data_IF_765905652547
#
_entry.id   IF_765905652547
#
_cell.length_a   1.000
_cell.length_b   1.000
_cell.length_c   1.000
_cell.angle_alpha   90.00
_cell.angle_beta   90.00
_cell.angle_gamma   90.00
#
_symmetry.space_group_name_H-M   'P 1'
#
loop_
_entity.id
_entity.type
_entity.pdbx_description
1 polymer ?
#
# COMPACT_ATOMS: atom_id res chain seq x y z
N UNK A 1 -24.62 39.82 3.87
CA UNK A 1 -24.05 41.03 3.28
C UNK A 1 -23.42 42.37 4.07
N UNK A 2 -22.00 41.97 4.66
CA UNK A 2 -21.70 43.08 5.31
C UNK A 2 -20.15 43.28 4.72
N UNK A 3 -21.15 44.86 4.14
CA UNK A 3 -20.11 45.84 3.86
C UNK A 3 -19.44 46.43 4.99
N UNK A 4 -17.83 46.27 4.39
CA UNK A 4 -17.16 46.70 5.52
C UNK A 4 -16.61 47.93 4.87
N UNK A 5 -16.95 48.76 5.69
CA UNK A 5 -16.23 50.17 5.26
C UNK A 5 -15.16 50.12 5.18
N UNK A 6 -14.23 50.04 4.52
CA UNK A 6 -12.76 49.91 4.28
C UNK A 6 -11.97 51.16 4.65
N UNK A 7 -11.26 51.30 5.55
CA UNK A 7 -10.75 52.74 5.71
C UNK A 7 -9.78 53.45 5.10
N UNK A 8 -10.25 54.83 4.36
CA UNK A 8 -9.33 55.42 3.16
C UNK A 8 -9.15 56.10 3.73
N UNK A 9 -7.46 56.98 3.74
CA UNK A 9 -7.09 57.68 4.03
C UNK A 9 -6.55 58.66 2.95
N UNK A 10 -6.86 59.95 2.64
CA UNK A 10 -6.25 60.94 1.36
C UNK A 10 -5.22 61.45 2.03
N UNK A 11 -4.00 61.16 1.30
CA UNK A 11 -2.46 60.83 1.43
C UNK A 11 -2.32 62.51 0.03
N UNK A 12 -2.06 63.91 0.45
CA UNK A 12 -1.74 65.10 -0.26
C UNK A 12 -0.70 64.76 -1.38
N UNK A 13 0.50 63.92 -0.61
CA UNK A 13 1.79 63.94 -1.65
C UNK A 13 1.85 63.28 -2.45
N UNK A 14 0.53 62.27 -2.50
CA UNK A 14 0.37 61.38 -3.01
C UNK A 14 -0.38 61.65 -4.66
N UNK A 15 -1.86 62.63 -4.00
CA UNK A 15 -2.99 63.44 -4.68
C UNK A 15 -3.64 61.90 -4.01
N UNK A 16 -4.27 60.59 -3.82
CA UNK A 16 -4.91 59.87 -3.87
C UNK A 16 -5.32 59.65 -2.40
N UNK A 17 -6.49 58.59 -2.74
CA UNK A 17 -6.35 57.93 -1.15
C UNK A 17 -6.19 56.61 -1.23
N UNK A 18 -6.00 56.13 -0.19
CA UNK A 18 -4.70 54.96 0.55
C UNK A 18 -5.70 54.45 1.41
N UNK A 19 -6.15 52.82 0.95
CA UNK A 19 -6.49 52.11 1.49
C UNK A 19 -5.97 51.62 3.15
N UNK A 20 -6.05 51.87 4.36
CA UNK A 20 -5.46 51.32 5.26
C UNK A 20 -5.69 50.04 5.87
N UNK A 21 -6.98 49.44 5.70
CA UNK A 21 -7.69 47.90 5.57
C UNK A 21 -6.68 47.12 4.34
N UNK A 22 -6.68 47.66 3.47
CA UNK A 22 -5.37 46.65 2.30
C UNK A 22 -4.13 47.23 2.55
N UNK A 23 -3.61 48.03 3.42
CA UNK A 23 -2.01 48.53 3.35
C UNK A 23 -2.00 47.13 4.67
N UNK A 24 -2.78 46.61 5.74
CA UNK A 24 -2.83 46.29 7.21
C UNK A 24 -2.97 44.84 6.58
N UNK A 25 -3.94 44.66 5.66
CA UNK A 25 -3.99 43.07 4.87
C UNK A 25 -2.74 42.74 4.30
N UNK A 26 -1.86 43.52 3.74
CA UNK A 26 -0.87 43.04 3.01
C UNK A 26 0.33 43.38 4.38
N UNK A 27 0.51 44.05 5.04
CA UNK A 27 1.66 43.61 6.10
C UNK A 27 1.22 42.41 6.71
N UNK A 28 0.11 42.02 7.21
CA UNK A 28 -0.35 40.97 7.74
C UNK A 28 0.02 39.65 6.73
N UNK A 29 0.22 39.59 6.01
CA UNK A 29 0.28 38.94 4.67
C UNK A 29 1.92 38.71 4.73
N UNK A 30 2.55 39.70 4.59
CA UNK A 30 3.87 39.92 4.90
C UNK A 30 4.78 39.28 6.01
N UNK A 31 3.76 39.88 6.94
CA UNK A 31 4.61 39.27 8.40
C UNK A 31 4.47 37.62 8.83
N UNK A 32 2.74 36.94 7.87
CA UNK A 32 2.98 35.52 8.08
C UNK A 32 3.69 34.88 6.98
N UNK A 33 4.07 35.45 5.99
CA UNK A 33 4.99 34.79 4.72
C UNK A 33 6.02 34.97 5.50
N UNK A 34 7.13 35.89 6.26
CA UNK A 34 8.08 36.00 7.20
C UNK A 34 8.55 35.05 7.75
N UNK A 35 6.82 34.85 8.63
CA UNK A 35 7.07 33.51 9.89
C UNK A 35 6.99 32.42 9.68
N UNK A 36 6.65 31.74 7.84
CA UNK A 36 6.54 31.06 7.61
C UNK A 36 7.75 30.50 6.99
N UNK A 37 8.12 31.35 6.42
CA UNK A 37 9.95 31.34 6.03
C UNK A 37 10.74 30.92 6.63
N UNK A 38 10.74 31.30 7.73
CA UNK A 38 11.42 31.61 9.26
C UNK A 38 11.23 29.76 9.56
N UNK A 39 9.95 29.76 9.79
CA UNK A 39 9.30 28.36 9.92
C UNK A 39 10.34 27.19 9.36
N UNK A 40 10.35 27.17 8.20
CA UNK A 40 10.51 26.07 6.67
C UNK A 40 12.00 26.10 7.23
N UNK A 41 12.88 27.29 7.18
CA UNK A 41 14.00 27.56 7.67
C UNK A 41 14.54 26.65 8.80
N UNK A 42 13.70 26.68 10.09
CA UNK A 42 14.34 25.73 10.76
C UNK A 42 13.67 24.53 10.79
N UNK A 43 13.17 24.08 10.14
CA UNK A 43 12.79 22.39 10.30
C UNK A 43 14.16 22.09 8.72
N UNK A 44 14.88 22.67 8.00
CA UNK A 44 15.43 22.75 7.34
C UNK A 44 15.68 21.39 5.95
N UNK A 45 16.75 20.99 6.28
CA UNK A 45 16.91 19.60 5.43
C UNK A 45 16.49 18.34 6.58
N UNK A 46 15.67 17.69 5.44
CA UNK A 46 15.10 16.27 6.05
C UNK A 46 16.23 15.10 5.54
N UNK A 47 17.01 14.50 6.01
CA UNK A 47 17.88 13.18 5.29
C UNK A 47 16.68 12.20 5.57
N UNK A 48 16.87 11.20 4.58
CA UNK A 48 16.13 10.03 3.88
C UNK A 48 17.10 8.95 4.06
N UNK A 49 16.51 7.84 3.75
CA UNK A 49 17.43 6.50 3.59
C UNK A 49 17.74 6.83 2.26
N UNK A 50 18.65 5.79 1.94
CA UNK A 50 19.75 5.90 0.30
C UNK A 50 20.42 7.32 0.34
N UNK A 51 21.09 8.23 1.38
CA UNK A 51 22.00 9.35 1.07
C UNK A 51 20.92 10.27 0.56
N UNK A 52 19.97 10.12 0.41
CA UNK A 52 19.12 11.27 -0.41
C UNK A 52 17.97 12.16 1.03
N UNK A 53 17.94 13.42 0.50
CA UNK A 53 17.01 14.37 1.50
C UNK A 53 16.38 15.05 0.25
N UNK A 54 15.17 15.33 1.60
CA UNK A 54 14.26 16.32 1.09
C UNK A 54 14.23 17.81 2.02
N UNK A 55 13.90 19.27 1.37
CA UNK A 55 13.67 20.00 1.80
C UNK A 55 12.38 20.36 2.50
N UNK A 56 11.93 20.83 3.84
CA UNK A 56 10.89 22.36 4.21
C UNK A 56 10.24 22.37 3.58
N UNK A 57 10.78 22.98 2.34
CA UNK A 57 10.15 24.29 1.53
C UNK A 57 10.30 23.01 -0.04
N UNK A 58 10.49 22.04 -0.20
CA UNK A 58 9.59 21.17 -0.91
C UNK A 58 8.83 20.39 -0.52
N UNK A 59 8.04 20.48 0.78
CA UNK A 59 7.11 19.99 1.05
C UNK A 59 6.11 20.92 1.28
N UNK A 60 6.46 22.08 1.37
CA UNK A 60 5.31 22.68 1.38
C UNK A 60 4.70 23.12 -0.02
N UNK A 61 5.65 23.47 -1.12
CA UNK A 61 5.64 23.49 -2.60
C UNK A 61 4.10 22.33 -3.09
N UNK A 62 4.74 21.00 -2.05
CA UNK A 62 3.48 19.94 -2.49
C UNK A 62 2.59 20.08 -1.54
N UNK A 63 2.02 21.10 -0.89
CA UNK A 63 1.14 21.53 -0.25
C UNK A 63 0.80 20.26 1.66
N UNK A 64 1.92 20.44 1.90
CA UNK A 64 2.42 19.85 3.26
C UNK A 64 2.71 20.98 4.07
N UNK A 65 1.47 21.63 4.89
CA UNK A 65 2.28 22.91 6.43
C UNK A 65 2.95 21.56 7.15
N UNK A 66 3.68 22.88 7.73
CA UNK A 66 4.90 22.54 8.82
C UNK A 66 4.33 22.23 9.98
N UNK A 67 3.05 22.08 10.45
CA UNK A 67 2.11 21.85 11.28
C UNK A 67 1.86 20.31 11.11
N UNK A 68 1.47 19.96 9.69
CA UNK A 68 1.36 18.73 9.17
C UNK A 68 2.35 17.97 9.45
N UNK A 69 3.43 18.39 9.22
CA UNK A 69 4.93 17.52 8.91
C UNK A 69 4.89 17.32 10.47
N UNK A 70 5.06 18.15 11.16
CA UNK A 70 5.65 17.95 12.81
C UNK A 70 4.42 16.79 13.26
N UNK A 71 3.13 17.14 12.84
CA UNK A 71 2.20 16.14 13.51
C UNK A 71 2.63 14.27 13.12
N UNK A 72 3.17 14.54 11.65
CA UNK A 72 3.43 13.37 10.36
C UNK A 72 4.64 12.56 11.44
N UNK A 73 5.72 13.95 11.85
CA UNK A 73 6.65 12.89 12.57
C UNK A 73 6.72 12.54 13.87
N UNK A 74 5.49 13.41 14.38
CA UNK A 74 5.05 13.15 15.82
C UNK A 74 4.78 11.31 16.03
N UNK A 75 3.70 11.28 15.06
CA UNK A 75 3.24 9.78 14.43
C UNK A 75 4.64 8.87 14.05
N UNK A 76 5.34 9.03 13.30
CA UNK A 76 6.06 8.39 13.26
C UNK A 76 7.52 8.20 14.42
N UNK A 77 7.56 9.02 14.78
CA UNK A 77 8.39 8.15 16.45
C UNK A 77 7.86 7.62 17.18
N UNK A 78 6.40 7.81 17.62
CA UNK A 78 5.65 7.41 18.71
C UNK A 78 5.67 5.51 17.70
N UNK A 79 5.16 5.56 16.42
CA UNK A 79 5.23 4.44 15.89
C UNK A 79 6.08 3.59 16.14
N UNK A 80 7.73 4.09 15.88
CA UNK A 80 9.14 3.22 15.50
C UNK A 80 9.46 3.41 17.03
N UNK A 81 9.62 4.35 18.13
CA UNK A 81 9.84 4.06 19.42
C UNK A 81 11.16 4.00 19.68
N UNK A 82 11.85 3.62 20.61
CA UNK A 82 13.46 3.12 20.56
C UNK A 82 13.99 1.55 20.62
N UNK A 83 13.60 0.74 20.76
CA UNK A 83 13.52 -0.58 20.40
C UNK A 83 13.09 -1.33 19.01
N UNK A 84 13.99 -1.78 18.06
CA UNK A 84 13.63 -2.46 17.28
C UNK A 84 13.03 -1.65 16.15
N UNK A 85 13.83 -0.50 16.37
CA UNK A 85 13.66 0.63 14.89
C UNK A 85 13.09 0.50 13.54
N UNK A 86 13.86 -0.68 13.24
CA UNK A 86 14.00 -1.08 11.75
C UNK A 86 12.25 -2.16 11.71
N UNK A 87 12.27 -2.96 12.51
CA UNK A 87 11.08 -3.94 12.49
C UNK A 87 9.58 -3.27 12.50
N UNK A 88 9.73 -1.98 13.62
CA UNK A 88 8.71 -1.19 13.91
C UNK A 88 8.31 -0.03 12.61
N UNK A 89 9.44 0.66 11.70
CA UNK A 89 9.29 1.05 11.17
C UNK A 89 8.61 0.60 9.74
N UNK A 90 8.92 -0.78 9.15
CA UNK A 90 7.99 -1.50 7.96
C UNK A 90 7.32 -1.69 8.63
N UNK A 91 6.74 -2.07 9.74
CA UNK A 91 5.14 -2.87 10.46
C UNK A 91 4.46 -1.54 10.13
N UNK A 92 5.04 -0.18 10.51
CA UNK A 92 4.11 1.05 10.72
C UNK A 92 3.91 1.23 9.05
N UNK A 93 4.56 1.24 7.76
CA UNK A 93 4.57 1.54 6.60
C UNK A 93 3.74 0.47 5.99
N UNK A 94 4.08 -0.59 6.38
CA UNK A 94 2.71 -2.07 5.55
C UNK A 94 1.81 -1.50 6.07
N UNK A 95 1.56 -1.14 7.41
CA UNK A 95 -0.03 -1.13 7.69
C UNK A 95 -0.47 0.19 7.35
N UNK A 96 0.57 1.19 7.13
CA UNK A 96 -0.88 2.56 6.73
C UNK A 96 -0.92 2.40 5.31
N UNK A 97 -0.04 1.78 4.49
CA UNK A 97 -0.49 1.16 3.17
C UNK A 97 -1.65 0.04 2.84
N UNK A 98 -1.84 -0.98 3.78
CA UNK A 98 -2.46 -1.96 3.59
C UNK A 98 -3.61 -2.15 3.20
N UNK A 99 -4.39 -1.09 3.63
CA UNK A 99 -6.09 -0.89 3.35
C UNK A 99 -5.89 -0.65 1.70
N UNK A 100 -5.19 0.41 1.41
CA UNK A 100 -5.37 0.84 0.17
C UNK A 100 -5.16 -0.25 -1.05
N UNK A 101 -3.69 -0.90 -1.16
CA UNK A 101 -2.66 -2.06 -1.43
C UNK A 101 -4.05 -3.14 -1.53
N UNK A 102 -5.11 -3.51 -0.45
CA UNK A 102 -6.09 -4.33 -0.67
C UNK A 102 -7.41 -3.92 -1.60
N UNK A 103 -7.57 -3.02 -1.55
CA UNK A 103 -8.92 -1.96 -2.20
C UNK A 103 -8.32 -1.90 -3.66
N UNK A 104 -7.08 -1.62 -3.65
CA UNK A 104 -6.32 -1.69 -5.33
C UNK A 104 -6.20 -3.40 -5.64
N UNK A 105 -6.16 -4.07 -4.94
CA UNK A 105 -6.46 -5.69 -5.30
C UNK A 105 -7.72 -6.03 -5.79
N UNK A 106 -8.57 -5.72 -5.04
CA UNK A 106 -9.80 -6.67 -5.14
C UNK A 106 -10.36 -5.62 -6.29
N UNK A 107 -10.17 -4.50 -6.51
CA UNK A 107 -10.65 -3.77 -8.04
C UNK A 107 -9.81 -4.31 -8.93
N UNK A 108 -8.65 -4.90 -9.07
CA UNK A 108 -7.45 -5.31 -10.35
C UNK A 108 -7.95 -6.84 -10.46
N UNK A 109 -8.52 -7.24 -9.41
CA UNK A 109 -8.95 -8.87 -9.90
C UNK A 109 -10.62 -8.76 -10.10
N UNK A 110 -11.20 -7.88 -10.17
CA UNK A 110 -12.59 -7.73 -9.71
C UNK A 110 -13.57 -8.63 -8.48
N UNK A 111 -12.71 -8.52 -7.62
CA UNK A 111 -13.23 -9.33 -6.21
C UNK A 111 -14.29 -8.46 -5.43
N UNK A 112 -15.19 -9.05 -4.80
CA UNK A 112 -16.15 -8.19 -3.74
C UNK A 112 -15.17 -8.03 -2.51
N UNK A 113 -15.01 -6.50 -2.19
CA UNK A 113 -14.36 -6.03 -1.09
C UNK A 113 -14.74 -6.50 0.30
N UNK A 114 -16.22 -7.06 1.25
CA UNK A 114 -15.79 -7.66 1.74
C UNK A 114 -15.33 -9.53 1.82
N UNK A 115 -15.78 -9.49 0.98
CA UNK A 115 -14.66 -11.63 1.11
C UNK A 115 -13.20 -10.85 1.11
N UNK A 116 -12.07 -9.95 0.19
CA UNK A 116 -11.15 -9.68 -0.39
C UNK A 116 -10.92 -9.43 1.46
N UNK A 117 -11.27 -8.72 2.12
CA UNK A 117 -11.07 -8.00 3.86
C UNK A 117 -11.27 -9.33 4.14
N UNK A 118 -12.07 -10.72 4.31
CA UNK A 118 -11.95 -11.50 5.08
C UNK A 118 -11.18 -12.37 5.16
N UNK A 119 -10.78 -12.62 3.96
CA UNK A 119 -9.40 -13.61 3.54
C UNK A 119 -7.87 -12.78 4.18
N UNK A 120 -7.92 -11.74 4.42
CA UNK A 120 -6.81 -11.17 5.35
C UNK A 120 -6.97 -11.45 6.70
N UNK A 121 -7.94 -12.02 6.98
CA UNK A 121 -8.35 -12.27 8.42
C UNK A 121 -7.52 -13.60 8.85
N UNK A 122 -7.72 -13.45 10.22
CA UNK A 122 -6.81 -15.37 10.82
C UNK A 122 -8.17 -15.77 9.99
N UNK A 123 -7.92 -17.45 9.54
CA UNK A 123 -8.90 -18.72 9.30
C UNK A 123 -9.95 -17.80 7.89
N UNK A 124 -9.85 -16.67 8.02
CA UNK A 124 -10.95 -16.41 7.02
C UNK A 124 -10.40 -16.55 5.20
N UNK A 125 -9.48 -17.25 5.07
CA UNK A 125 -9.45 -17.85 3.74
C UNK A 125 -10.61 -18.64 4.11
N UNK A 126 -9.66 -19.99 4.94
CA UNK A 126 -10.03 -20.89 5.39
C UNK A 126 -11.80 -20.78 5.15
N UNK A 127 -12.56 -20.11 5.90
CA UNK A 127 -14.36 -20.03 6.15
C UNK A 127 -14.34 -19.87 4.44
N UNK A 128 -13.79 -19.10 3.67
CA UNK A 128 -14.12 -18.56 2.22
C UNK A 128 -13.80 -19.74 1.14
N UNK A 129 -12.87 -20.79 1.84
CA UNK A 129 -12.62 -22.37 0.70
C UNK A 129 -14.12 -23.30 1.18
N UNK A 130 -14.18 -22.94 2.63
CA UNK A 130 -15.26 -24.06 2.64
C UNK A 130 -16.70 -23.66 2.50
N UNK A 131 -16.39 -22.12 2.23
CA UNK A 131 -17.92 -21.96 1.56
C UNK A 131 -18.13 -22.29 0.16
N UNK A 132 -16.75 -22.02 -0.61
CA UNK A 132 -16.93 -22.51 -2.05
C UNK A 132 -17.50 -24.09 -2.07
N UNK A 133 -16.65 -25.00 -1.36
CA UNK A 133 -16.78 -26.56 -1.26
C UNK A 133 -18.28 -26.70 -0.94
N UNK A 134 -18.65 -26.11 0.31
CA UNK A 134 -20.22 -26.36 0.35
C UNK A 134 -20.98 -26.04 -0.47
N UNK A 135 -20.82 -25.24 -1.49
CA UNK A 135 -21.86 -24.53 -2.65
C UNK A 135 -21.48 -25.33 -3.68
N UNK A 136 -20.86 -26.46 -4.03
CA UNK A 136 -20.54 -27.24 -4.98
C UNK A 136 -21.05 -28.70 -4.43
N UNK A 137 -21.57 -28.42 -3.26
CA UNK A 137 -21.78 -30.06 -2.62
C UNK A 137 -20.99 -30.94 -1.72
N UNK A 138 -20.25 -30.26 -1.83
CA UNK A 138 -18.50 -30.90 -1.45
C UNK A 138 -18.83 -31.04 0.42
N UNK A 139 -19.15 -32.16 1.01
CA UNK A 139 -19.41 -31.62 2.33
C UNK A 139 -18.00 -32.29 3.64
N UNK A 140 -18.25 -30.95 4.84
CA UNK A 140 -17.08 -31.26 5.36
C UNK A 140 -16.93 -32.41 6.24
N UNK A 141 -15.36 -32.94 5.80
CA UNK A 141 -15.06 -34.18 6.39
C UNK A 141 -13.66 -33.89 6.97
N UNK A 142 -13.41 -34.57 7.85
CA UNK A 142 -11.85 -34.19 8.63
C UNK A 142 -10.95 -34.34 7.58
N UNK A 143 -10.59 -35.89 6.29
CA UNK A 143 -10.15 -35.21 5.27
C UNK A 143 -9.83 -33.83 4.44
N UNK A 144 -10.79 -33.36 4.48
CA UNK A 144 -11.29 -32.24 3.29
C UNK A 144 -10.34 -31.02 4.00
N UNK A 145 -11.07 -30.83 6.02
CA UNK A 145 -10.31 -30.16 5.95
C UNK A 145 -8.88 -30.01 6.66
N UNK A 146 -8.39 -31.34 6.75
CA UNK A 146 -6.88 -31.59 7.01
C UNK A 146 -6.17 -31.05 5.40
N UNK A 147 -6.25 -31.52 4.54
CA UNK A 147 -5.89 -30.99 3.43
C UNK A 147 -6.01 -29.50 2.83
N UNK A 148 -7.20 -29.01 3.36
CA UNK A 148 -7.01 -27.17 3.31
C UNK A 148 -6.39 -26.97 4.11
N UNK A 149 -6.15 -27.46 5.39
CA UNK A 149 -5.40 -26.63 6.71
C UNK A 149 -3.72 -26.84 6.25
N UNK A 150 -3.45 -28.06 6.08
CA UNK A 150 -2.04 -28.36 5.51
C UNK A 150 -1.77 -27.02 4.00
N UNK A 151 -2.64 -27.49 2.91
CA UNK A 151 -2.23 -26.54 2.40
C UNK A 151 -1.89 -25.05 2.65
N UNK A 152 -3.01 -24.62 3.27
CA UNK A 152 -2.93 -23.27 4.13
C UNK A 152 -2.08 -22.38 4.86
N UNK A 153 -0.94 -23.80 5.72
CA UNK A 153 0.41 -23.77 6.03
C UNK A 153 1.11 -22.96 6.01
N UNK A 154 1.30 -21.47 6.82
CA UNK A 154 1.91 -20.02 6.36
C UNK A 154 3.44 -20.45 7.53
N UNK A 155 3.88 -21.71 7.90
CA UNK A 155 4.91 -21.26 8.84
C UNK A 155 6.19 -21.21 8.01
N UNK A 156 6.47 -21.64 6.91
CA UNK A 156 7.94 -21.79 6.50
C UNK A 156 7.70 -20.99 5.28
N UNK A 157 8.47 -19.76 5.31
CA UNK A 157 8.99 -19.09 4.22
C UNK A 157 9.88 -19.92 3.22
N UNK A 158 10.14 -20.66 2.93
CA UNK A 158 10.41 -21.69 1.72
C UNK A 158 10.95 -21.00 0.55
N UNK A 159 11.00 -19.85 0.72
CA UNK A 159 11.22 -19.10 -0.68
C UNK A 159 10.34 -19.27 -1.54
N UNK A 160 9.03 -19.82 -1.17
CA UNK A 160 7.70 -19.79 -2.05
C UNK A 160 6.77 -18.51 -1.93
N UNK A 161 6.45 -17.92 -2.93
CA UNK A 161 5.86 -16.45 -2.82
C UNK A 161 4.41 -17.07 -3.04
N UNK A 162 3.72 -16.11 -2.95
CA UNK A 162 2.25 -16.29 -2.55
C UNK A 162 1.31 -17.12 -4.15
N UNK A 163 2.50 -16.74 -5.41
CA UNK A 163 1.43 -17.81 -6.43
C UNK A 163 1.72 -19.13 -6.49
N UNK A 164 3.04 -19.56 -5.82
CA UNK A 164 3.48 -20.75 -5.95
C UNK A 164 2.80 -21.44 -4.80
N UNK A 165 2.64 -20.52 -3.04
CA UNK A 165 1.37 -21.37 -2.44
C UNK A 165 0.18 -21.58 -2.78
N UNK A 166 -0.66 -20.07 -3.45
CA UNK A 166 -1.66 -20.44 -4.07
C UNK A 166 -2.03 -21.95 -5.32
N UNK A 167 -0.95 -21.99 -6.20
CA UNK A 167 -0.98 -23.39 -6.68
C UNK A 167 -0.95 -24.36 -5.57
N UNK A 168 -0.34 -24.60 -4.75
CA UNK A 168 -0.43 -25.62 -3.69
C UNK A 168 -2.12 -25.91 -3.39
N UNK A 169 -2.57 -24.41 -2.65
CA UNK A 169 -4.30 -24.78 -2.89
C UNK A 169 -4.78 -25.05 -3.91
N UNK A 170 -4.69 -24.95 -5.08
CA UNK A 170 -5.74 -25.36 -6.12
C UNK A 170 -5.55 -26.80 -6.59
N UNK A 171 -4.06 -27.27 -6.23
CA UNK A 171 -3.72 -28.83 -6.21
C UNK A 171 -4.37 -29.73 -5.15
N UNK A 172 -4.55 -29.05 -4.15
CA UNK A 172 -5.47 -29.47 -3.05
C UNK A 172 -7.31 -29.56 -3.77
N UNK A 173 -7.39 -28.36 -3.74
CA UNK A 173 -8.87 -28.70 -4.62
C UNK A 173 -8.55 -29.31 -5.00
N UNK A 174 -8.20 -29.97 -6.22
CA UNK A 174 -8.09 -30.58 -7.24
C UNK A 174 -8.63 -32.27 -6.84
N UNK A 175 -7.12 -32.24 -5.79
CA UNK A 175 -7.41 -33.51 -4.96
C UNK A 175 -8.94 -34.02 -4.45
N UNK A 176 -9.25 -32.58 -3.38
CA UNK A 176 -10.40 -33.09 -3.48
C UNK A 176 -11.48 -33.47 -4.39
N UNK A 177 -11.83 -32.74 -5.11
CA UNK A 177 -12.78 -33.06 -5.99
C UNK A 177 -12.84 -34.38 -6.82
N UNK A 178 -11.82 -34.69 -6.90
CA UNK A 178 -11.32 -36.04 -7.60
C UNK A 178 -10.82 -37.15 -7.36
N UNK A 179 -11.51 -36.87 -5.94
CA UNK A 179 -11.83 -38.26 -4.79
C UNK A 179 -13.18 -38.53 -4.69
N UNK A 180 -13.67 -39.96 -4.93
CA UNK A 180 -14.69 -40.67 -4.44
C UNK A 180 -15.57 -40.38 -3.53
N UNK A 181 -16.74 -39.67 -3.14
CA UNK A 181 -17.71 -40.05 -4.33
C UNK A 181 -17.98 -38.44 -5.24
N UNK A 182 -17.36 -37.83 -4.91
CA UNK A 182 -17.32 -36.18 -5.61
C UNK A 182 -16.76 -36.71 -7.18
N UNK A 183 -16.35 -37.21 -7.41
CA UNK A 183 -15.79 -37.91 -8.60
C UNK A 183 -16.61 -38.17 -10.14
N UNK A 184 -17.97 -38.90 -8.70
CA UNK A 184 -18.65 -38.99 -9.85
C UNK A 184 -20.62 -37.92 -10.18
N UNK A 185 -20.09 -36.72 -9.85
CA UNK A 185 -20.84 -35.53 -10.47
C UNK A 185 -19.71 -34.97 -11.15
N UNK A 186 -20.37 -34.51 -12.49
CA UNK A 186 -19.98 -33.88 -13.79
C UNK A 186 -19.60 -32.39 -13.80
N UNK A 187 -19.97 -32.32 -12.02
CA UNK A 187 -19.86 -30.89 -12.21
C UNK A 187 -18.46 -30.48 -11.80
N UNK A 188 -17.55 -30.14 -12.43
CA UNK A 188 -16.38 -29.33 -12.64
C UNK A 188 -16.53 -28.01 -11.91
N UNK A 189 -15.80 -27.70 -10.67
CA UNK A 189 -16.21 -26.65 -9.63
C UNK A 189 -15.83 -25.61 -10.64
N UNK A 190 -16.96 -24.54 -10.34
CA UNK A 190 -17.28 -23.31 -10.94
C UNK A 190 -16.01 -22.80 -11.30
N UNK A 191 -15.98 -22.12 -12.74
CA UNK A 191 -14.95 -21.50 -13.25
C UNK A 191 -14.41 -20.41 -12.46
N UNK A 192 -15.56 -19.62 -12.40
CA UNK A 192 -15.70 -18.04 -11.66
C UNK A 192 -15.59 -18.33 -9.91
N UNK A 193 -16.02 -19.30 -9.21
CA UNK A 193 -16.31 -19.59 -8.13
C UNK A 193 -14.49 -20.15 -7.55
N UNK A 194 -13.96 -20.85 -8.58
CA UNK A 194 -12.52 -20.86 -8.49
C UNK A 194 -11.65 -19.92 -8.90
N UNK A 195 -11.84 -19.63 -9.89
CA UNK A 195 -10.94 -17.74 -9.98
C UNK A 195 -10.69 -17.03 -8.60
N UNK A 196 -12.51 -16.96 -8.35
CA UNK A 196 -12.19 -16.13 -7.03
C UNK A 196 -11.34 -16.46 -5.54
N UNK A 197 -11.54 -17.85 -5.46
CA UNK A 197 -11.19 -18.16 -4.45
C UNK A 197 -9.29 -18.22 -4.39
N UNK A 198 -8.93 -18.40 -5.90
CA UNK A 198 -7.49 -18.52 -6.20
C UNK A 198 -7.07 -17.32 -5.99
N UNK A 199 -7.69 -16.07 -6.37
CA UNK A 199 -7.20 -14.77 -6.00
C UNK A 199 -7.23 -14.12 -4.71
N UNK A 200 -8.26 -14.74 -4.28
CA UNK A 200 -8.11 -14.64 -2.38
C UNK A 200 -7.18 -15.32 -1.87
N UNK A 201 -6.91 -16.35 -2.17
CA UNK A 201 -6.09 -16.96 -1.55
C UNK A 201 -4.66 -16.64 -1.51
N UNK A 202 -4.43 -15.95 -2.97
CA UNK A 202 -2.93 -15.58 -3.25
C UNK A 202 -3.33 -13.90 -2.27
N UNK A 203 -4.18 -13.11 -2.34
CA UNK A 203 -3.83 -12.21 -1.31
C UNK A 203 -3.67 -12.71 0.08
N UNK A 204 -3.97 -13.51 0.68
CA UNK A 204 -4.37 -14.29 1.88
C UNK A 204 -2.60 -14.51 2.28
N UNK A 205 -1.72 -14.90 1.08
CA UNK A 205 -0.52 -15.22 1.08
C UNK A 205 0.18 -14.20 1.04
N UNK A 206 -0.09 -13.16 -0.04
CA UNK A 206 0.80 -12.16 -0.12
C UNK A 206 0.71 -11.24 1.17
N UNK A 207 -0.48 -10.94 1.91
CA UNK A 207 -0.39 -10.62 3.55
C UNK A 207 0.14 -10.97 4.55
N UNK A 208 0.32 -12.44 4.25
CA UNK A 208 1.10 -13.18 5.15
C UNK A 208 2.37 -13.21 5.39
N UNK A 209 3.16 -13.04 4.01
CA UNK A 209 4.49 -12.54 3.47
C UNK A 209 4.87 -11.29 4.22
N UNK A 210 4.14 -10.26 4.09
CA UNK A 210 4.37 -9.06 4.64
C UNK A 210 4.13 -9.11 6.19
N UNK A 211 3.75 -9.65 6.88
CA UNK A 211 3.92 -9.95 8.50
C UNK A 211 5.14 -10.51 9.12
N UNK A 212 5.69 -9.41 9.92
CA UNK A 212 7.03 -10.10 10.56
C UNK A 212 8.23 -10.20 9.48
N UNK A 213 8.41 -8.51 8.44
CA UNK A 213 9.40 -8.97 7.44
C UNK A 213 10.68 -7.79 8.38
N UNK A 214 12.11 -8.47 8.25
CA UNK A 214 12.84 -7.46 8.01
C UNK A 214 13.03 -6.83 7.17
N UNK A 215 14.18 -5.64 6.81
CA UNK A 215 14.66 -5.71 5.49
C UNK A 215 15.37 -6.57 4.51
N UNK A 216 16.41 -7.62 5.30
CA UNK A 216 16.92 -8.69 4.13
C UNK A 216 15.55 -9.46 3.87
N UNK A 217 15.00 -10.15 4.91
CA UNK A 217 13.40 -10.54 4.30
C UNK A 217 12.55 -10.02 2.75
N UNK A 218 12.62 -8.38 3.33
CA UNK A 218 12.34 -7.93 1.94
C UNK A 218 13.10 -7.43 0.97
N UNK A 219 13.85 -8.11 0.84
CA UNK A 219 14.92 -8.14 -0.49
C UNK A 219 14.93 -9.40 -0.86
N UNK A 220 14.94 -10.34 -0.20
CA UNK A 220 14.52 -11.78 -0.50
C UNK A 220 13.29 -11.83 -0.86
N UNK A 221 12.59 -11.09 -0.49
CA UNK A 221 10.97 -11.41 -1.20
C UNK A 221 10.97 -11.02 -2.40
N UNK A 222 11.64 -9.75 -2.71
CA UNK A 222 11.88 -9.20 -4.05
C UNK A 222 12.92 -9.95 -4.88
N UNK A 223 13.47 -10.78 -4.50
CA UNK A 223 14.37 -11.29 -5.65
C UNK A 223 13.77 -12.43 -5.66
N UNK A 224 12.67 -13.56 -4.92
CA UNK A 224 11.83 -14.53 -5.08
C UNK A 224 10.93 -14.30 -6.00
N UNK A 225 9.89 -12.93 -6.29
CA UNK A 225 9.46 -13.12 -7.38
C UNK A 225 10.05 -11.93 -8.11
N UNK A 226 10.83 -11.70 -8.66
CA UNK A 226 11.91 -11.57 -10.04
C UNK A 226 12.04 -13.10 -10.62
N UNK A 227 12.66 -14.00 -9.75
CA UNK A 227 13.25 -14.96 -10.41
C UNK A 227 11.95 -15.86 -10.93
N UNK A 228 10.78 -16.00 -9.96
CA UNK A 228 9.15 -16.42 -10.48
C UNK A 228 8.85 -15.92 -11.86
N UNK A 229 9.12 -14.24 -11.64
CA UNK A 229 8.90 -13.71 -12.81
C UNK A 229 9.57 -14.09 -14.29
N UNK A 230 10.69 -14.12 -13.56
CA UNK A 230 11.66 -14.94 -14.75
C UNK A 230 11.38 -16.34 -15.29
N UNK A 231 11.19 -17.11 -14.21
CA UNK A 231 10.44 -17.92 -15.00
C UNK A 231 9.35 -18.21 -15.58
N UNK A 232 8.54 -17.68 -15.68
CA UNK A 232 7.18 -17.44 -16.20
C UNK A 232 7.62 -16.62 -17.49
N UNK A 233 8.67 -16.16 -17.84
CA UNK A 233 9.04 -15.42 -18.90
C UNK A 233 9.58 -16.22 -19.82
N UNK A 234 10.18 -17.88 -19.32
CA UNK A 234 10.71 -18.82 -20.03
C UNK A 234 9.57 -19.84 -20.96
N UNK A 235 8.39 -19.65 -19.95
CA UNK A 235 7.05 -20.20 -20.30
C UNK A 235 5.99 -19.89 -21.12
N UNK A 236 6.25 -19.01 -22.07
CA UNK A 236 5.53 -17.70 -22.93
C UNK A 236 5.06 -18.67 -24.12
N UNK A 237 3.78 -19.44 -24.09
CA UNK A 237 2.82 -19.81 -24.94
C UNK A 237 2.28 -18.51 -25.38
N UNK A 238 2.22 -17.55 -26.09
CA UNK A 238 1.90 -16.46 -26.26
C UNK A 238 -0.21 -16.85 -26.44
N UNK A 239 -0.40 -16.09 -25.10
CA UNK A 239 -1.97 -15.93 -25.28
C UNK A 239 -2.26 -15.11 -26.32
N UNK A 240 -3.35 -15.31 -27.42
CA UNK A 240 -3.82 -14.58 -28.26
C UNK A 240 -5.14 -14.07 -28.16
N UNK A 241 -5.74 -13.04 -26.60
CA UNK A 241 -7.29 -12.50 -27.03
C UNK A 241 -7.59 -11.82 -27.97
N UNK A 242 -6.75 -11.50 -29.15
CA UNK A 242 -7.26 -10.73 -30.13
C UNK A 242 -6.04 -10.38 -31.40
N UNK A 243 -5.39 -11.48 -31.89
CA UNK A 243 -4.49 -11.44 -32.77
C UNK A 243 -3.39 -10.60 -32.54
N UNK A 244 -3.20 -9.88 -31.85
CA UNK A 244 -1.87 -9.50 -31.15
C UNK A 244 -1.42 -9.96 -29.98
N UNK A 245 -0.12 -10.67 -29.55
CA UNK A 245 0.86 -10.92 -28.74
C UNK A 245 1.33 -10.26 -27.52
N UNK A 246 0.34 -10.06 -26.82
CA UNK A 246 0.56 -9.44 -25.26
C UNK A 246 1.90 -9.57 -25.13
N UNK A 247 3.42 -9.80 -25.31
CA UNK A 247 4.39 -9.82 -24.72
C UNK A 247 4.84 -9.71 -23.05
N UNK A 248 5.01 -10.73 -22.19
CA UNK A 248 5.11 -10.74 -21.18
C UNK A 248 3.70 -10.70 -20.21
N UNK A 249 2.75 -11.22 -20.93
CA UNK A 249 1.58 -10.92 -19.80
C UNK A 249 1.09 -12.11 -19.22
N UNK A 250 2.02 -13.38 -19.11
CA UNK A 250 2.13 -14.48 -18.21
C UNK A 250 2.85 -13.94 -16.80
N UNK A 251 4.02 -12.56 -16.97
CA UNK A 251 4.72 -11.55 -15.89
C UNK A 251 4.31 -10.86 -15.21
N UNK A 252 3.11 -9.79 -16.19
CA UNK A 252 2.59 -8.86 -15.72
C UNK A 252 2.24 -9.28 -14.06
N UNK A 253 1.62 -10.08 -14.00
CA UNK A 253 0.48 -10.76 -12.85
C UNK A 253 1.45 -11.17 -11.95
N UNK A 254 2.36 -11.88 -11.99
CA UNK A 254 3.61 -12.25 -10.66
C UNK A 254 4.01 -11.19 -9.93
N UNK A 255 3.80 -10.51 -9.83
CA UNK A 255 4.26 -8.98 -8.31
C UNK A 255 3.93 -9.07 -6.68
N UNK A 256 5.02 -8.64 -6.12
CA UNK A 256 4.28 -8.65 -4.50
C UNK A 256 3.00 -7.65 -4.40
N UNK A 257 2.71 -7.64 -3.14
CA UNK A 257 1.40 -6.95 -2.79
C UNK A 257 1.62 -5.39 -2.38
N UNK A 258 3.00 -5.49 -2.59
CA UNK A 258 3.96 -4.36 -2.16
C UNK A 258 4.01 -3.23 -3.62
N UNK A 259 3.53 -3.60 -4.47
CA UNK A 259 3.57 -3.15 -5.86
C UNK A 259 1.97 -1.74 -6.13
N UNK A 260 1.28 -2.48 -5.21
CA UNK A 260 -0.36 -1.78 -4.87
C UNK A 260 -0.21 -0.99 -3.82
N UNK A 261 0.74 -0.93 -3.04
CA UNK A 261 0.90 0.32 -2.53
C UNK A 261 0.85 1.82 -3.10
N UNK A 262 0.83 2.72 -2.01
CA UNK A 262 0.68 4.23 -2.47
C UNK A 262 2.06 4.42 -2.51
N UNK A 263 2.68 5.34 -3.77
CA UNK A 263 3.62 5.57 -3.93
C UNK A 263 4.47 6.04 -3.35
N UNK A 264 4.40 7.07 -2.50
CA UNK A 264 5.44 7.33 -1.23
C UNK A 264 5.56 5.96 0.02
N UNK A 265 5.01 5.24 -0.28
CA UNK A 265 5.20 3.64 0.37
C UNK A 265 6.42 3.27 0.16
N UNK A 266 6.23 2.86 -1.67
CA UNK A 266 6.85 2.40 -2.68
C UNK A 266 7.97 2.98 -2.44
N UNK A 267 8.21 4.00 -2.63
CA UNK A 267 9.71 4.68 -2.24
C UNK A 267 10.23 4.60 -1.14
N UNK A 268 9.43 4.66 -0.29
CA UNK A 268 10.40 4.36 1.06
C UNK A 268 10.98 3.12 1.15
N UNK A 269 9.94 2.37 1.13
CA UNK A 269 10.57 0.63 0.68
C UNK A 269 11.72 0.26 -0.08
N UNK A 270 11.68 0.93 -1.19
CA UNK A 270 12.98 0.90 -2.12
C UNK A 270 13.75 1.26 -2.03
N UNK A 271 14.07 2.67 -0.69
CA UNK A 271 15.04 3.11 -0.36
C UNK A 271 15.63 2.36 0.43
N UNK A 272 14.73 1.48 1.52
CA UNK A 272 15.23 1.15 2.61
C UNK A 272 15.27 -0.92 2.14
N UNK A 273 15.30 -0.54 1.05
CA UNK A 273 15.87 -2.09 0.24
C UNK A 273 17.47 -1.76 -0.50
N UNK A 274 17.36 -0.64 -0.53
CA UNK A 274 18.85 -0.13 -1.83
C UNK A 274 20.24 -0.78 -1.11
N UNK A 275 20.75 -1.23 -1.27
CA UNK A 275 22.14 -1.85 -1.33
C UNK A 275 23.19 -0.76 -0.86
N UNK A 276 23.92 -0.47 0.82
CA UNK A 276 24.97 0.43 0.88
C UNK A 276 24.41 0.79 2.47
N UNK A 277 23.43 0.26 2.91
CA UNK A 277 23.20 0.65 4.54
C UNK A 277 24.67 0.02 5.52
N UNK A 278 24.95 1.39 6.10
CA UNK A 278 25.15 1.07 7.50
C UNK A 278 24.45 0.92 8.01
N UNK A 279 24.63 0.70 9.78
CA UNK A 279 23.56 1.34 10.95
C UNK A 279 22.47 2.44 10.21
N UNK A 280 21.31 1.68 10.35
CA UNK A 280 20.03 2.66 9.72
C UNK A 280 20.20 3.75 10.60
N UNK A 281 19.64 5.07 10.10
CA UNK A 281 19.88 6.06 11.49
C UNK A 281 18.33 6.06 12.01
N UNK A 282 17.94 6.30 12.55
CA UNK A 282 16.79 6.31 13.27
C UNK A 282 16.09 7.69 12.81
N UNK A 283 16.44 8.67 12.28
CA UNK A 283 15.94 9.59 12.13
C UNK A 283 15.79 9.71 10.63
N UNK A 284 16.04 8.83 10.21
CA UNK A 284 16.30 8.88 8.91
C UNK A 284 14.89 8.03 8.68
N UNK A 285 14.76 7.03 9.52
CA UNK A 285 13.56 6.20 9.43
C UNK A 285 12.23 6.95 9.74
N UNK A 286 12.46 7.89 10.44
CA UNK A 286 11.15 8.49 11.35
C UNK A 286 10.65 9.91 9.93
N UNK A 287 11.73 9.99 9.41
CA UNK A 287 11.33 10.64 7.95
C UNK A 287 11.14 10.03 6.90
N UNK A 288 11.06 9.55 6.84
CA UNK A 288 10.52 8.56 6.00
C UNK A 288 9.05 8.03 6.11
N UNK A 289 9.05 7.64 7.50
CA UNK A 289 7.37 7.19 7.68
C UNK A 289 6.98 8.53 7.99
N UNK A 290 6.99 9.56 8.26
CA UNK A 290 6.29 10.81 7.90
C UNK A 290 6.00 11.69 6.81
N UNK A 291 7.01 11.48 6.03
CA UNK A 291 6.75 11.58 4.57
C UNK A 291 5.52 10.67 4.21
N UNK A 292 5.66 9.27 4.55
CA UNK A 292 4.38 8.07 4.13
C UNK A 292 2.93 8.60 4.47
N UNK A 293 2.87 8.91 6.06
CA UNK A 293 1.98 9.83 6.41
C UNK A 293 1.60 11.05 5.73
N UNK A 294 2.40 11.94 5.41
CA UNK A 294 1.99 12.99 4.84
C UNK A 294 1.21 12.67 3.15
N UNK A 295 1.89 12.21 2.63
CA UNK A 295 1.43 11.40 1.14
C UNK A 295 0.03 10.50 1.26
N UNK A 296 -0.49 9.72 2.57
CA UNK A 296 -2.00 9.30 2.71
C UNK A 296 -2.47 10.34 3.00
N UNK A 297 -2.15 11.54 3.63
CA UNK A 297 -3.12 12.78 4.07
C UNK A 297 -3.42 13.50 2.89
N UNK A 298 -2.53 13.94 1.87
CA UNK A 298 -3.35 14.27 0.50
C UNK A 298 -3.80 13.28 -0.55
N UNK A 299 -3.37 12.62 -0.39
CA UNK A 299 -4.64 11.37 -1.10
C UNK A 299 -5.51 11.30 -0.34
N UNK A 300 -5.62 11.29 1.06
CA UNK A 300 -7.08 11.16 1.76
C UNK A 300 -7.74 12.93 0.99
N UNK A 301 -6.99 13.88 1.07
CA UNK A 301 -7.70 15.08 0.95
C UNK A 301 -8.23 15.28 -0.73
N UNK A 302 -7.15 14.62 -1.72
CA UNK A 302 -7.50 15.04 -3.35
C UNK A 302 -8.99 13.88 -3.16
N UNK A 303 -9.13 12.52 -2.44
CA UNK A 303 -10.26 11.89 -2.77
C UNK A 303 -11.60 12.33 -2.34
N UNK A 304 -11.59 13.32 -1.05
CA UNK A 304 -12.83 13.74 -0.27
C UNK A 304 -13.22 15.05 -1.37
N UNK A 305 -11.66 16.32 -2.14
CA UNK A 305 -11.92 17.13 -2.77
C UNK A 305 -12.69 16.72 -4.07
N UNK A 306 -12.32 15.23 -4.59
CA UNK A 306 -13.22 14.57 -6.10
C UNK A 306 -14.28 14.46 -5.58
N UNK A 307 -14.85 14.00 -4.33
CA UNK A 307 -16.17 13.90 -3.99
C UNK A 307 -16.99 14.73 -3.49
N UNK A 308 -16.72 16.10 -3.38
CA UNK A 308 -17.45 17.26 -3.40
C UNK A 308 -17.47 17.85 -4.60
N UNK A 309 -16.81 17.85 -5.55
CA UNK A 309 -16.51 18.28 -7.14
C UNK A 309 -17.82 17.23 -7.83
N UNK A 310 -18.50 16.34 -7.24
CA UNK A 310 -19.64 15.37 -7.64
C UNK A 310 -21.30 15.93 -7.11
#
# INVERSE_FOLDING_TARGET
MSGGDDLLVWVGDLDNYVNIDAINRANQREEEEAALRQELREIGELRLLDGRATSAKDLFDRNIAPSEWRHAVHLAEMTIGHENAEGRFLKGLLDLGRSYAIARYARWEKLDYPSTITATLPHGIRALINQLLLAEGIERSRYVEDVVRSALITTDRNGLTAYSRTGQVQSALHRITNRPPYFARTKKLDRSGMRNILSLTRLHFSVAELKSISIDDLKSLFVDYEKERAAAARCDNPIVPNGKPIRGWSQRHIQPLTNLYPFCIRHALKRATADGHGELDRAALVNELALAHCGILRMRRAGRDRTRSK
#
